data_IF_545113352398
#
_entry.id   IF_545113352398
#
_cell.length_a   1.000
_cell.length_b   1.000
_cell.length_c   1.000
_cell.angle_alpha   90.00
_cell.angle_beta   90.00
_cell.angle_gamma   90.00
#
_symmetry.space_group_name_H-M   'P 1'
#
loop_
_entity.id
_entity.type
_entity.pdbx_description
1 polymer ?
#
# COMPACT_ATOMS: atom_id res chain seq x y z
N UNK A 1 3.81 -23.58 6.11
CA UNK A 1 4.37 -22.24 6.60
C UNK A 1 5.43 -21.24 5.23
N UNK A 2 4.88 -20.80 4.67
CA UNK A 2 6.11 -20.58 3.16
C UNK A 2 7.04 -19.60 3.67
N UNK A 3 8.68 -19.93 3.40
CA UNK A 3 9.70 -19.02 3.67
C UNK A 3 9.11 -18.51 2.17
N UNK A 4 9.02 -16.61 2.69
CA UNK A 4 8.62 -15.70 1.79
C UNK A 4 10.00 -15.04 1.41
N UNK A 5 10.54 -14.79 0.21
CA UNK A 5 11.68 -13.50 0.39
C UNK A 5 10.88 -12.67 0.49
N UNK A 6 12.34 -11.51 1.39
CA UNK A 6 11.51 -9.94 1.68
C UNK A 6 12.52 -9.53 1.24
N UNK A 7 12.06 -8.32 0.37
CA UNK A 7 12.79 -7.18 0.06
C UNK A 7 12.52 -5.68 1.16
N UNK A 8 13.52 -5.40 1.84
CA UNK A 8 13.62 -4.61 2.41
C UNK A 8 13.71 -3.03 2.06
N UNK A 9 12.56 -2.01 2.15
CA UNK A 9 12.98 -0.82 1.74
C UNK A 9 12.69 0.61 2.22
N UNK A 10 13.02 1.67 2.07
CA UNK A 10 12.51 2.50 2.89
C UNK A 10 11.17 3.28 2.85
N UNK A 11 10.17 2.46 2.06
CA UNK A 11 8.88 2.67 2.08
C UNK A 11 7.90 1.53 2.56
N UNK A 12 6.85 1.87 2.73
CA UNK A 12 5.86 1.25 3.00
C UNK A 12 4.25 0.97 2.03
N UNK A 13 4.12 -0.37 1.51
CA UNK A 13 3.51 -0.90 0.76
C UNK A 13 1.86 -1.28 1.15
N UNK A 14 0.96 -0.80 1.01
CA UNK A 14 -0.25 -1.63 1.11
C UNK A 14 -1.43 -2.52 0.32
N UNK A 15 -2.13 -3.32 0.80
CA UNK A 15 -2.91 -3.69 0.13
C UNK A 15 -3.60 -2.67 -0.99
N UNK A 16 -3.39 -3.24 -2.45
CA UNK A 16 -3.95 -3.19 -3.54
C UNK A 16 -2.84 -1.75 -4.08
N UNK A 17 -2.33 -1.18 -3.15
CA UNK A 17 -1.44 -0.22 -3.78
C UNK A 17 -0.61 -0.75 -4.98
N UNK A 18 -0.25 0.10 -5.82
CA UNK A 18 0.65 -0.33 -7.13
C UNK A 18 1.73 0.75 -7.10
N UNK A 19 3.22 0.12 -7.13
CA UNK A 19 4.37 0.98 -7.19
C UNK A 19 5.24 0.30 -8.25
N UNK A 20 5.91 1.70 -8.54
CA UNK A 20 6.93 0.90 -9.55
C UNK A 20 8.35 0.85 -8.55
N UNK A 21 9.39 0.00 -9.17
CA UNK A 21 10.45 -0.44 -8.48
C UNK A 21 11.45 -0.76 -9.68
N UNK A 22 12.62 -0.11 -9.35
CA UNK A 22 13.79 -0.26 -10.30
C UNK A 22 14.98 -1.63 -9.35
N UNK A 23 15.11 -2.52 -10.10
CA UNK A 23 15.83 -3.62 -9.57
C UNK A 23 17.20 -3.83 -9.81
N UNK A 24 18.12 -3.30 -9.34
CA UNK A 24 19.42 -3.47 -9.90
C UNK A 24 20.57 -4.23 -8.52
N UNK A 25 20.00 -4.46 -7.55
CA UNK A 25 21.32 -5.52 -6.97
C UNK A 25 21.35 -7.15 -7.23
N UNK A 26 21.70 -7.32 -7.26
CA UNK A 26 21.79 -8.72 -7.86
C UNK A 26 21.21 -10.23 -7.29
N UNK A 27 21.10 -9.49 -5.69
CA UNK A 27 19.83 -10.78 -4.75
C UNK A 27 18.59 -10.68 -5.15
N UNK A 28 18.33 -8.91 -5.39
CA UNK A 28 17.05 -9.13 -5.90
C UNK A 28 16.33 -9.10 -7.19
N UNK A 29 17.49 -8.71 -8.28
CA UNK A 29 17.58 -9.19 -9.54
C UNK A 29 16.69 -11.21 -9.89
N UNK A 30 17.86 -12.10 -8.64
CA UNK A 30 17.92 -13.20 -8.80
C UNK A 30 16.14 -13.52 -8.36
N UNK A 31 15.73 -12.75 -7.22
CA UNK A 31 14.59 -12.70 -6.36
C UNK A 31 12.94 -12.81 -7.30
N UNK A 32 13.40 -11.44 -8.29
CA UNK A 32 12.36 -10.92 -9.15
C UNK A 32 12.49 -11.89 -10.27
N UNK A 33 13.27 -12.25 -10.83
CA UNK A 33 13.20 -13.39 -12.39
C UNK A 33 12.36 -14.44 -11.66
N UNK A 34 12.59 -15.00 -10.19
CA UNK A 34 12.34 -16.30 -9.67
C UNK A 34 10.59 -16.13 -9.69
N UNK A 35 10.20 -15.10 -9.33
CA UNK A 35 9.16 -14.03 -8.92
C UNK A 35 8.29 -14.22 -10.39
N UNK A 36 9.00 -13.83 -11.17
CA UNK A 36 8.28 -13.61 -12.87
C UNK A 36 8.00 -14.73 -13.06
N UNK A 37 8.79 -16.02 -13.18
CA UNK A 37 8.79 -17.00 -13.38
C UNK A 37 7.59 -17.79 -12.92
N UNK A 38 7.43 -17.78 -11.95
CA UNK A 38 6.60 -18.35 -10.77
C UNK A 38 5.70 -18.20 -10.59
N UNK A 39 5.40 -16.77 -11.11
CA UNK A 39 4.28 -15.55 -10.36
C UNK A 39 3.42 -15.84 -8.69
N UNK A 40 4.67 -16.53 -7.68
CA UNK A 40 4.80 -16.01 -6.27
C UNK A 40 4.91 -14.45 -6.04
N UNK A 41 4.43 -14.54 -4.95
CA UNK A 41 4.45 -12.73 -3.99
C UNK A 41 5.83 -13.00 -3.72
N UNK A 42 6.48 -11.57 -3.01
CA UNK A 42 7.62 -11.81 -2.21
C UNK A 42 6.94 -10.44 -1.56
N UNK A 43 7.61 -10.24 -0.17
CA UNK A 43 7.37 -9.50 0.72
C UNK A 43 8.05 -8.21 0.50
N UNK A 44 7.79 -7.08 1.00
CA UNK A 44 7.83 -5.62 1.56
C UNK A 44 7.88 -5.21 2.49
N UNK A 45 9.25 -4.82 2.94
CA UNK A 45 9.36 -4.66 4.72
C UNK A 45 10.04 -3.81 5.19
N UNK A 46 9.40 -2.36 5.97
CA UNK A 46 9.91 -1.06 6.00
C UNK A 46 11.59 -1.66 7.04
N UNK A 47 12.13 -0.79 6.14
CA UNK A 47 13.84 -0.62 6.41
C UNK A 47 13.80 0.10 7.72
N UNK A 48 14.61 -0.15 8.74
CA UNK A 48 14.59 0.84 10.11
C UNK A 48 16.51 1.35 10.64
N UNK A 49 16.67 1.94 11.26
CA UNK A 49 17.58 1.87 11.15
C UNK A 49 19.02 0.76 11.87
N UNK A 50 17.67 0.21 13.04
CA UNK A 50 18.36 -0.93 13.68
C UNK A 50 17.70 -2.82 13.37
N UNK A 51 17.02 -2.52 11.91
CA UNK A 51 16.73 -3.81 11.17
C UNK A 51 15.27 -3.84 10.54
N UNK A 52 14.33 -4.23 10.44
CA UNK A 52 13.34 -4.34 9.64
C UNK A 52 12.40 -4.40 10.59
N UNK A 53 10.96 -3.79 10.59
CA UNK A 53 9.74 -3.58 10.57
C UNK A 53 9.11 -5.07 10.89
N UNK A 54 8.38 -6.06 11.69
CA UNK A 54 7.69 -7.01 11.69
C UNK A 54 6.84 -7.23 10.67
N UNK A 55 6.16 -6.18 10.29
CA UNK A 55 5.10 -6.70 9.57
C UNK A 55 4.78 -5.79 8.17
N UNK A 56 4.83 -6.28 6.70
CA UNK A 56 4.88 -5.94 5.94
C UNK A 56 3.61 -6.16 4.88
N UNK A 57 3.34 -5.83 3.60
CA UNK A 57 2.76 -6.43 2.75
C UNK A 57 3.74 -7.34 2.02
N UNK A 58 2.51 -8.18 1.85
CA UNK A 58 3.50 -9.31 0.18
C UNK A 58 2.69 -8.78 -1.06
N UNK A 59 3.50 -8.37 -1.88
CA UNK A 59 3.31 -8.06 -3.32
C UNK A 59 3.14 -9.24 -4.64
N UNK A 60 2.44 -8.87 -5.86
CA UNK A 60 3.02 -9.47 -6.73
C UNK A 60 3.52 -8.11 -7.95
N UNK A 61 4.06 -8.85 -8.75
CA UNK A 61 4.78 -8.19 -10.23
C UNK A 61 3.25 -8.36 -10.97
N UNK A 62 2.50 -6.65 -11.46
CA UNK A 62 1.49 -6.88 -12.40
C UNK A 62 2.06 -6.85 -13.79
N UNK A 63 3.16 -6.20 -13.91
CA UNK A 63 3.68 -5.51 -14.90
C UNK A 63 5.26 -5.61 -15.02
N UNK A 64 6.13 -6.37 -16.01
CA UNK A 64 7.25 -6.09 -16.23
C UNK A 64 7.39 -5.17 -17.44
N UNK A 65 8.07 -3.38 -16.99
CA UNK A 65 8.17 -2.85 -17.74
C UNK A 65 9.44 -2.49 -18.56
N UNK A 66 10.50 -3.08 -18.59
CA UNK A 66 11.94 -3.18 -18.96
C UNK A 66 12.73 -4.18 -18.35
N UNK A 67 13.80 -5.41 -18.88
CA UNK A 67 14.12 -6.03 -18.62
C UNK A 67 15.73 -5.41 -19.41
N UNK A 68 16.55 -4.70 -18.85
CA UNK A 68 17.58 -4.36 -19.00
C UNK A 68 18.63 -5.45 -19.43
N UNK A 69 19.49 -5.70 -20.27
CA UNK A 69 20.57 -6.28 -20.86
C UNK A 69 21.89 -6.16 -19.64
N UNK A 70 21.97 -5.56 -18.42
CA UNK A 70 22.25 -5.26 -17.46
C UNK A 70 21.93 -6.78 -15.92
N UNK A 71 20.93 -6.76 -16.52
CA UNK A 71 19.73 -8.04 -16.10
C UNK A 71 18.83 -7.40 -14.87
N UNK A 72 19.02 -5.72 -15.06
CA UNK A 72 17.89 -5.41 -14.28
C UNK A 72 16.64 -5.06 -14.81
N UNK A 73 15.76 -4.44 -13.42
CA UNK A 73 14.27 -4.72 -13.83
C UNK A 73 13.80 -3.21 -13.42
N UNK A 74 12.75 -3.14 -14.49
CA UNK A 74 11.85 -2.10 -14.50
C UNK A 74 10.10 -2.75 -14.07
N UNK A 75 9.59 -2.98 -13.10
CA UNK A 75 8.42 -3.58 -12.83
C UNK A 75 7.43 -2.61 -12.26
N UNK A 76 6.44 -2.97 -12.15
CA UNK A 76 5.02 -2.68 -11.14
C UNK A 76 5.17 -3.77 -10.22
N UNK A 77 4.10 -3.25 -9.21
CA UNK A 77 4.01 -4.42 -8.51
C UNK A 77 2.32 -3.66 -7.89
N UNK A 78 1.78 -4.66 -7.46
CA UNK A 78 0.71 -4.17 -6.31
C UNK A 78 0.51 -5.50 -5.05
N UNK A 79 0.34 -4.44 -3.56
CA UNK A 79 0.41 -4.92 -2.89
C UNK A 79 -0.98 -5.86 -2.84
N UNK A 80 -0.79 -7.31 -1.79
CA UNK A 80 -2.08 -8.15 -1.44
C UNK A 80 -2.62 -8.25 -0.63
N UNK A 81 -1.43 -8.70 0.54
CA UNK A 81 -1.80 -9.05 1.94
C UNK A 81 -0.88 -8.43 2.87
N UNK A 82 -1.30 -8.26 4.13
CA UNK A 82 -0.22 -7.78 5.26
C UNK A 82 0.23 -9.29 5.78
N UNK A 83 1.10 -9.12 6.37
CA UNK A 83 1.82 -10.23 6.90
C UNK A 83 2.77 -10.03 8.35
N UNK A 84 3.07 -10.72 9.14
CA UNK A 84 3.98 -10.92 10.11
C UNK A 84 4.77 -11.65 9.98
N UNK A 85 5.98 -11.24 10.15
CA UNK A 85 7.42 -12.23 10.42
C UNK A 85 7.21 -13.04 11.71
N UNK A 86 7.47 -14.44 11.55
CA UNK A 86 7.52 -15.07 12.54
C UNK A 86 8.95 -14.96 12.95
N UNK A 87 9.95 -15.44 11.71
CA UNK A 87 11.22 -15.88 11.64
C UNK A 87 11.87 -15.43 10.56
N UNK A 88 13.21 -15.06 10.59
CA UNK A 88 13.67 -14.64 9.22
C UNK A 88 15.34 -15.34 9.65
N UNK A 89 15.26 -15.40 8.33
CA UNK A 89 17.11 -16.10 8.17
C UNK A 89 17.76 -15.24 6.57
N UNK A 90 18.97 -15.13 6.30
CA UNK A 90 19.47 -14.69 5.51
C UNK A 90 20.40 -15.24 4.52
N UNK A 91 19.96 -15.91 3.74
CA UNK A 91 21.14 -16.92 2.42
C UNK A 91 22.35 -16.03 2.32
N UNK A 92 23.39 -17.25 1.54
CA UNK A 92 24.55 -16.54 1.46
C UNK A 92 24.79 -15.61 0.70
N UNK A 93 23.73 -15.03 -0.44
CA UNK A 93 23.89 -13.92 -1.49
C UNK A 93 23.07 -12.84 -0.55
N UNK A 94 23.18 -12.64 0.86
CA UNK A 94 22.32 -11.81 1.63
C UNK A 94 20.88 -11.61 1.31
N UNK A 95 20.14 -12.37 0.52
CA UNK A 95 19.09 -12.33 0.39
C UNK A 95 18.08 -12.68 1.80
N UNK A 96 17.15 -11.82 2.26
CA UNK A 96 16.13 -12.09 3.45
C UNK A 96 15.19 -13.27 2.94
N UNK A 97 15.07 -14.24 3.96
CA UNK A 97 13.77 -14.63 3.83
C UNK A 97 13.05 -14.93 5.08
N UNK A 98 11.53 -14.97 5.20
CA UNK A 98 11.20 -14.69 6.13
C UNK A 98 9.84 -15.79 6.62
N UNK A 99 9.36 -16.87 7.43
CA UNK A 99 8.19 -17.03 7.81
C UNK A 99 7.64 -16.16 8.28
N UNK A 100 6.28 -16.64 7.50
CA UNK A 100 5.32 -15.25 7.80
C UNK A 100 3.60 -16.10 8.03
N UNK A 101 3.18 -15.26 8.56
CA UNK A 101 1.53 -15.35 9.05
C UNK A 101 0.98 -14.20 8.43
N UNK A 102 -0.16 -14.30 7.19
CA UNK A 102 -0.79 -13.37 6.70
C UNK A 102 -1.88 -12.86 7.81
N UNK A 103 -1.75 -11.45 7.79
CA UNK A 103 -3.03 -11.09 8.95
C UNK A 103 -4.26 -11.19 7.72
N UNK A 104 -5.57 -11.29 9.03
CA UNK A 104 -6.71 -11.06 8.48
C UNK A 104 -7.74 -10.27 9.79
N UNK A 105 -8.34 -9.98 8.95
CA UNK A 105 -9.47 -8.92 10.27
C UNK A 105 -10.60 -10.32 10.37
N UNK A 106 -10.70 -10.12 11.94
CA UNK A 106 -11.50 -10.75 12.61
C UNK A 106 -12.94 -10.73 12.60
N UNK A 107 -13.79 -9.37 12.37
CA UNK A 107 -14.64 -8.89 11.95
C UNK A 107 -15.04 -7.83 10.98
N UNK A 108 -15.65 -8.15 9.86
CA UNK A 108 -16.54 -7.38 8.87
C UNK A 108 -16.19 -5.84 9.24
N UNK A 109 -16.81 -5.42 8.44
CA UNK A 109 -16.42 -3.76 8.17
C UNK A 109 -18.20 -3.52 8.67
N UNK A 110 -18.31 -2.30 9.94
CA UNK A 110 -19.44 -1.63 9.77
C UNK A 110 -20.41 -1.28 8.92
N UNK A 111 -21.08 -1.54 8.53
CA UNK A 111 -22.12 -0.63 7.46
C UNK A 111 -22.22 0.72 7.27
N UNK A 112 -22.05 1.28 8.61
CA UNK A 112 -22.43 2.75 8.69
C UNK A 112 -21.11 3.82 8.86
N UNK A 113 -20.17 2.56 9.50
CA UNK A 113 -19.02 3.22 8.74
C UNK A 113 -18.41 3.47 7.43
N UNK A 114 -18.62 1.98 6.66
CA UNK A 114 -18.11 1.83 5.62
C UNK A 114 -18.76 2.59 4.72
N UNK A 115 -19.88 3.06 4.93
CA UNK A 115 -20.96 4.10 4.50
C UNK A 115 -20.62 5.52 4.18
N UNK A 116 -20.05 6.00 5.39
CA UNK A 116 -19.60 7.03 5.87
C UNK A 116 -18.29 7.67 5.61
N UNK A 117 -17.79 6.45 5.20
CA UNK A 117 -16.05 6.37 4.50
C UNK A 117 -16.29 6.82 2.69
N UNK A 118 -17.17 5.96 2.64
CA UNK A 118 -17.45 5.75 1.19
C UNK A 118 -18.23 7.30 0.58
N UNK A 119 -18.87 8.31 1.69
CA UNK A 119 -19.31 9.26 1.37
C UNK A 119 -18.68 10.31 1.70
N UNK A 120 -17.48 10.62 2.32
CA UNK A 120 -16.77 11.26 2.82
C UNK A 120 -15.72 11.37 1.56
N UNK A 121 -15.04 9.87 0.49
CA UNK A 121 -14.40 9.73 0.23
C UNK A 121 -15.00 10.14 -1.44
N UNK A 122 -15.92 10.33 -1.67
CA UNK A 122 -16.62 10.77 -2.95
C UNK A 122 -17.13 12.21 -2.77
N UNK A 123 -16.87 12.50 -1.96
CA UNK A 123 -16.90 14.35 -1.57
C UNK A 123 -15.56 14.73 -2.08
N UNK A 124 -14.39 14.39 -1.82
CA UNK A 124 -13.68 14.59 -1.58
C UNK A 124 -13.38 14.17 -3.07
N UNK A 125 -13.26 13.41 -3.93
CA UNK A 125 -13.06 13.15 -5.06
C UNK A 125 -13.96 14.12 -6.11
N UNK A 126 -15.26 14.49 -6.00
CA UNK A 126 -15.98 15.85 -6.51
C UNK A 126 -15.34 16.99 -6.67
N UNK A 127 -15.04 17.59 -5.26
CA UNK A 127 -14.45 18.55 -5.09
C UNK A 127 -12.69 18.95 -5.84
N UNK A 128 -12.02 17.50 -6.14
CA UNK A 128 -11.17 17.35 -6.61
C UNK A 128 -11.09 17.49 -8.34
N UNK A 129 -12.54 17.47 -8.44
CA UNK A 129 -12.54 17.29 -10.00
C UNK A 129 -12.71 15.63 -10.41
N UNK A 130 -11.99 14.95 -10.03
CA UNK A 130 -11.89 13.28 -10.24
C UNK A 130 -13.47 12.64 -10.04
N UNK A 131 -14.18 12.91 -10.76
CA UNK A 131 -15.68 12.31 -11.43
C UNK A 131 -15.48 11.38 -12.28
N UNK A 132 -14.17 10.56 -13.19
CA UNK A 132 -14.40 9.55 -14.07
C UNK A 132 -14.42 8.29 -12.85
N UNK A 133 -15.16 7.48 -13.75
CA UNK A 133 -15.17 5.97 -12.85
C UNK A 133 -16.13 6.07 -11.43
N UNK A 134 -17.11 7.02 -11.34
CA UNK A 134 -17.85 7.38 -10.29
C UNK A 134 -18.27 5.30 -9.63
N UNK A 135 -18.91 4.87 -10.25
CA UNK A 135 -19.33 3.04 -10.18
C UNK A 135 -18.23 2.46 -9.77
N UNK A 136 -16.97 2.70 -10.15
CA UNK A 136 -15.29 2.04 -9.34
C UNK A 136 -15.49 2.50 -8.19
N UNK A 137 -15.44 3.74 -7.37
CA UNK A 137 -15.58 4.14 -6.34
C UNK A 137 -16.52 4.02 -5.61
N UNK A 138 -17.98 4.11 -6.07
CA UNK A 138 -18.96 3.29 -5.49
C UNK A 138 -18.81 2.42 -5.08
N UNK A 139 -17.86 1.31 -5.70
CA UNK A 139 -18.24 -0.22 -4.86
C UNK A 139 -16.94 -0.57 -4.76
N UNK A 140 -16.47 0.56 -3.86
CA UNK A 140 -15.05 0.18 -2.69
C UNK A 140 -15.75 0.06 -1.18
N UNK A 141 -15.34 -1.23 -0.95
CA UNK A 141 -15.82 -1.73 0.31
C UNK A 141 -14.76 -1.80 2.03
N UNK A 142 -13.69 -1.83 1.08
CA UNK A 142 -12.17 -1.82 1.86
C UNK A 142 -11.27 -0.92 2.72
N UNK A 143 -11.04 -0.71 3.71
CA UNK A 143 -10.17 0.47 3.79
C UNK A 143 -8.94 0.77 3.03
N UNK A 144 -8.24 -0.26 2.38
CA UNK A 144 -7.39 0.23 1.70
C UNK A 144 -7.71 0.73 0.29
N UNK A 145 -8.95 -0.07 -0.16
CA UNK A 145 -9.64 0.78 -1.08
C UNK A 145 -9.56 2.01 -1.37
N UNK A 146 -9.74 2.92 -0.61
CA UNK A 146 -10.08 4.09 -0.53
C UNK A 146 -9.00 5.20 -0.10
N UNK A 147 -7.62 4.16 -0.09
CA UNK A 147 -6.60 5.49 -0.09
C UNK A 147 -5.71 5.22 -1.40
N UNK A 148 -6.26 4.15 -2.47
CA UNK A 148 -5.35 3.78 -3.92
C UNK A 148 -5.09 6.03 -4.39
N UNK A 149 -5.86 6.80 -4.07
CA UNK A 149 -5.59 8.01 -4.92
C UNK A 149 -5.06 9.11 -3.74
N UNK A 150 -4.25 8.44 -2.46
CA UNK A 150 -4.13 9.56 -1.23
C UNK A 150 -2.84 9.18 -0.87
N UNK A 151 -1.45 9.92 -1.95
CA UNK A 151 -0.31 9.44 -0.99
C UNK A 151 0.09 9.78 0.50
N UNK A 152 0.12 8.99 0.86
CA UNK A 152 0.29 8.74 3.04
C UNK A 152 1.71 8.52 2.80
N UNK A 153 2.10 9.22 3.95
CA UNK A 153 3.57 9.09 4.48
C UNK A 153 3.57 7.61 5.30
N UNK A 154 4.99 7.15 5.23
CA UNK A 154 5.18 5.73 5.28
C UNK A 154 4.35 5.51 6.76
N UNK A 155 4.80 6.73 7.78
CA UNK A 155 4.27 6.10 9.44
C UNK A 155 2.66 6.11 9.27
N UNK A 156 2.04 6.50 8.39
CA UNK A 156 0.64 5.90 8.44
C UNK A 156 0.26 4.70 7.98
N UNK A 157 0.94 4.75 6.52
CA UNK A 157 0.75 3.36 6.28
C UNK A 157 1.27 2.32 6.99
N UNK A 158 2.07 2.25 7.91
CA UNK A 158 2.65 1.11 8.71
C UNK A 158 1.57 0.85 9.47
N UNK A 159 1.27 2.49 10.35
CA UNK A 159 0.23 2.09 11.49
C UNK A 159 -1.34 1.57 10.39
N UNK A 160 -1.37 1.77 9.69
CA UNK A 160 -2.53 0.63 8.76
C UNK A 160 -2.21 -0.58 8.39
N UNK A 161 -1.16 -0.83 8.42
CA UNK A 161 -0.64 -2.48 8.20
C UNK A 161 -0.55 -3.58 9.25
N UNK A 162 -0.72 -2.85 10.33
CA UNK A 162 -0.29 -3.03 11.74
C UNK A 162 -1.67 -3.55 12.50
N UNK A 163 -2.96 -2.72 12.20
CA UNK A 163 -4.31 -2.75 12.79
C UNK A 163 -4.79 -4.04 12.39
N UNK A 164 -4.92 -5.38 12.34
CA UNK A 164 -6.05 -6.26 12.50
C UNK A 164 -7.31 -6.18 12.67
N UNK A 165 -7.84 -5.27 12.87
CA UNK A 165 -9.51 -4.14 12.56
C UNK A 165 -10.21 -3.88 11.35
N UNK A 166 -10.82 -4.14 11.07
CA UNK A 166 -11.03 -2.96 9.53
C UNK A 166 -11.54 -2.00 10.15
N UNK A 167 -13.03 -1.75 11.08
CA UNK A 167 -13.34 -0.71 11.35
C UNK A 167 -12.47 0.53 12.14
N UNK A 168 -11.16 -0.42 13.05
CA UNK A 168 -10.00 0.87 13.37
C UNK A 168 -9.28 1.38 11.88
N UNK A 169 -9.27 0.48 10.94
CA UNK A 169 -8.86 1.16 10.04
C UNK A 169 -9.54 2.34 9.54
N UNK A 170 -10.71 1.86 8.99
CA UNK A 170 -11.99 2.99 8.20
C UNK A 170 -12.06 4.02 9.78
N UNK A 171 -11.75 4.03 11.12
CA UNK A 171 -11.56 5.38 11.32
C UNK A 171 -10.69 6.47 11.58
N UNK A 172 -9.66 5.86 11.29
CA UNK A 172 -8.02 6.48 10.92
C UNK A 172 -8.46 6.91 9.40
N UNK A 173 -8.94 6.05 8.52
CA UNK A 173 -9.33 6.70 7.10
C UNK A 173 -10.35 8.30 7.18
N UNK A 174 -11.08 8.15 7.70
CA UNK A 174 -12.20 8.81 8.37
C UNK A 174 -11.52 10.46 9.01
N UNK A 175 -10.74 10.14 9.50
CA UNK A 175 -10.07 11.14 10.21
C UNK A 175 -9.24 11.81 9.10
N UNK A 176 -8.54 11.32 8.16
CA UNK A 176 -7.18 11.67 6.98
C UNK A 176 -8.54 12.86 6.49
N UNK A 177 -9.56 12.08 6.07
CA UNK A 177 -10.96 12.48 4.53
C UNK A 177 -11.50 13.81 5.40
N UNK A 178 -11.59 13.51 6.76
CA UNK A 178 -11.84 15.12 7.72
C UNK A 178 -10.84 16.47 7.53
N UNK A 179 -9.79 15.88 7.67
CA UNK A 179 -8.47 16.86 7.73
C UNK A 179 -8.36 17.41 6.07
N UNK A 180 -8.12 16.49 5.34
CA UNK A 180 -8.50 16.98 3.78
C UNK A 180 -9.72 17.67 3.46
N UNK A 181 -10.61 17.31 3.23
CA UNK A 181 -12.26 18.42 3.62
C UNK A 181 -12.31 19.54 4.19
N UNK A 182 -11.03 19.66 5.03
CA UNK A 182 -11.10 20.96 5.53
C UNK A 182 -9.70 21.64 4.78
N UNK A 183 -8.92 21.40 4.79
CA UNK A 183 -7.89 21.96 3.48
C UNK A 183 -8.42 22.47 2.28
N UNK A 184 -9.54 21.39 1.78
CA UNK A 184 -9.83 21.69 0.62
C UNK A 184 -11.01 22.76 0.40
N UNK A 185 -11.69 22.96 1.59
CA UNK A 185 -12.63 23.49 2.23
C UNK A 185 -12.20 25.52 1.95
N UNK A 186 -10.82 25.36 2.79
CA UNK A 186 -10.67 26.71 2.82
C UNK A 186 -9.38 26.94 1.20
N UNK A 187 -9.22 26.22 1.01
CA UNK A 187 -8.10 26.94 -0.73
C UNK A 187 -9.07 26.99 -1.90
N UNK A 188 -10.63 27.12 -1.89
CA UNK A 188 -11.34 27.48 -2.55
C UNK A 188 -12.27 28.81 -1.76
N UNK A 189 -12.01 29.18 -0.92
CA UNK A 189 -12.18 30.37 -0.84
C UNK A 189 -11.13 31.98 -0.61
N UNK A 190 -9.86 31.49 -1.09
CA UNK A 190 -8.98 32.39 -1.21
C UNK A 190 -8.86 32.81 -2.90
N UNK A 191 -9.49 32.10 -3.44
CA UNK A 191 -9.69 32.96 -4.94
C UNK A 191 -10.51 34.23 -5.22
N UNK A 192 -11.24 34.47 -4.44
CA UNK A 192 -12.48 35.57 -4.21
C UNK A 192 -11.97 36.50 -4.03
N UNK A 193 -10.68 37.15 -3.89
CA UNK A 193 -10.24 38.60 -3.28
C UNK A 193 -9.37 39.00 -3.99
N UNK A 194 -9.43 39.12 -5.32
CA UNK A 194 -8.58 39.59 -6.13
C UNK A 194 -9.47 39.95 -7.74
N UNK A 195 -10.60 40.48 -7.59
CA UNK A 195 -11.30 41.63 -8.31
C UNK A 195 -12.08 42.57 -7.95
N UNK A 196 -11.63 43.36 -7.26
CA UNK A 196 -11.80 44.82 -7.02
C UNK A 196 -11.14 45.85 -7.88
#
# INVERSE_FOLDING_TARGET
MDNMPLFPLDIVVVPKERIPLHIFEPRYKRMIKDSIKTGDPFGIVLKENKGLKTIGCSVKIIRVLKEHLSGEFDIIVQGQRCFRIKSKTQENDHLWLGKVTYLEDHEPASADLLEKTRDQYLHILLKLGLNEDMERHMSKNLSFDFIELINLPNKIKQQLIEINNENQRLEIINRIFSGVMTMVSFGTNGQQISEA
#
